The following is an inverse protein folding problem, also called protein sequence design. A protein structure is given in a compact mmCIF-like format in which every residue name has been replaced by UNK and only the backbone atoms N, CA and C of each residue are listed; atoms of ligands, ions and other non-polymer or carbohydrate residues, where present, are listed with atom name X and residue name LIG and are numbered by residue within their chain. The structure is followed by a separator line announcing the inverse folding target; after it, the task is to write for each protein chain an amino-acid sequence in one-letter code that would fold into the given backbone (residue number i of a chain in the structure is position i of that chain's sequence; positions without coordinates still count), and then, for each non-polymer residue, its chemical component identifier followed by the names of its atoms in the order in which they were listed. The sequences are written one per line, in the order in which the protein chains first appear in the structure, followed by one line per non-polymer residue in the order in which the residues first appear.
data_IF_636454957268
#
_entry.id   IF_636454957268
#
_cell.length_a   1.000
_cell.length_b   1.000
_cell.length_c   1.000
_cell.angle_alpha   90.00
_cell.angle_beta   90.00
_cell.angle_gamma   90.00
#
_symmetry.space_group_name_H-M   'P 1'
#
loop_
_entity.id
_entity.type
_entity.pdbx_description
1 polymer ?
#
# COMPACT_ATOMS: atom_id res chain seq x y z
N UNK A 1 8.96 2.51 15.08
CA UNK A 1 9.97 1.86 14.70
C UNK A 1 9.42 1.24 13.26
N UNK A 2 9.85 1.52 11.74
CA UNK A 2 9.79 0.78 11.14
C UNK A 2 9.70 -0.81 10.70
N UNK A 3 8.88 -1.44 10.24
CA UNK A 3 9.35 -2.68 9.87
C UNK A 3 9.90 -2.88 9.32
N UNK A 4 10.86 -4.45 9.63
CA UNK A 4 11.47 -5.30 8.54
C UNK A 4 11.37 -5.62 7.12
N UNK A 5 9.65 -5.26 7.11
CA UNK A 5 9.19 -5.38 5.57
C UNK A 5 9.35 -4.20 4.88
N UNK A 6 8.74 -3.19 5.52
CA UNK A 6 8.91 -1.87 5.01
C UNK A 6 10.07 -0.98 4.76
N UNK A 7 11.21 -1.29 5.60
CA UNK A 7 12.60 -1.22 4.97
C UNK A 7 12.65 -1.99 3.66
N UNK A 8 12.80 -3.40 3.85
CA UNK A 8 12.65 -4.24 2.34
C UNK A 8 12.29 -3.68 1.59
N UNK A 9 11.02 -3.28 1.30
CA UNK A 9 10.16 -3.10 0.07
C UNK A 9 10.69 -1.55 -0.01
N UNK A 10 11.19 -0.53 0.46
CA UNK A 10 11.69 0.68 0.50
C UNK A 10 13.37 0.52 -0.39
N UNK A 11 13.80 -0.29 -0.25
CA UNK A 11 15.28 -0.95 -0.82
C UNK A 11 14.62 -1.38 -2.29
N UNK A 12 13.70 -1.96 -2.04
CA UNK A 12 13.19 -2.42 -3.20
C UNK A 12 12.53 -1.03 -4.17
N UNK A 13 12.40 -0.19 -3.74
CA UNK A 13 11.79 0.79 -4.28
C UNK A 13 13.10 1.81 -5.27
N UNK A 14 14.14 1.76 -4.23
CA UNK A 14 15.26 2.54 -4.66
C UNK A 14 16.29 1.51 -5.99
N UNK A 15 16.19 0.18 -5.45
CA UNK A 15 16.75 -0.61 -6.70
C UNK A 15 16.19 -0.47 -7.93
N UNK A 16 15.01 -0.47 -8.36
CA UNK A 16 14.57 -0.57 -9.24
C UNK A 16 14.04 0.75 -9.31
N UNK A 17 14.89 2.30 -9.05
CA UNK A 17 14.83 3.40 -9.29
C UNK A 17 13.04 3.84 -9.34
N UNK A 18 12.43 3.46 -9.11
CA UNK A 18 11.18 4.18 -9.09
C UNK A 18 10.77 4.98 -7.94
N UNK A 19 10.10 5.96 -8.39
CA UNK A 19 9.46 7.20 -7.25
C UNK A 19 9.95 6.60 -5.63
N UNK A 20 10.28 7.60 -5.23
CA UNK A 20 10.19 7.64 -3.60
C UNK A 20 8.36 7.68 -2.88
N UNK A 21 8.64 6.68 -2.27
CA UNK A 21 6.96 6.60 -1.68
C UNK A 21 7.34 7.45 -0.21
N UNK A 22 6.03 8.40 0.38
CA UNK A 22 5.94 8.75 1.16
C UNK A 22 5.04 7.60 2.26
N UNK A 23 5.36 7.65 3.41
CA UNK A 23 5.19 6.47 4.79
C UNK A 23 4.13 6.87 5.72
N UNK A 24 2.67 5.95 5.86
CA UNK A 24 2.39 6.52 7.10
C UNK A 24 1.37 7.34 6.28
N UNK A 25 1.22 7.40 5.03
CA UNK A 25 0.18 8.67 4.56
C UNK A 25 -1.08 8.69 4.59
N UNK A 26 -1.76 9.62 5.48
CA UNK A 26 -3.19 9.88 5.60
C UNK A 26 -3.89 10.50 3.99
N UNK A 27 -4.70 9.40 3.75
CA UNK A 27 -5.21 10.09 2.66
C UNK A 27 -6.70 10.72 2.71
N UNK A 28 -7.11 10.29 3.90
CA UNK A 28 -8.23 10.93 4.25
C UNK A 28 -8.85 11.51 5.78
N UNK A 29 -8.57 12.82 5.60
CA UNK A 29 -9.15 14.14 6.88
C UNK A 29 -10.49 13.48 7.62
N UNK A 30 -9.70 13.77 8.75
CA UNK A 30 -10.97 12.97 9.86
C UNK A 30 -11.07 11.87 10.27
N UNK A 31 -10.40 10.67 9.72
CA UNK A 31 -10.39 9.53 9.96
C UNK A 31 -8.79 9.31 9.31
N UNK A 32 -8.58 8.57 11.10
CA UNK A 32 -6.81 8.26 11.25
C UNK A 32 -6.40 7.36 10.51
N UNK A 33 -6.14 7.34 8.95
CA UNK A 33 -6.20 6.02 8.16
C UNK A 33 -5.17 5.99 7.32
N UNK A 34 -4.12 5.70 7.84
CA UNK A 34 -2.30 5.79 7.18
C UNK A 34 -2.63 4.45 6.06
N UNK A 35 -1.79 4.80 4.81
CA UNK A 35 -1.34 3.76 4.21
C UNK A 35 0.26 3.57 4.60
N UNK A 36 0.74 2.27 4.65
CA UNK A 36 2.32 1.99 4.81
C UNK A 36 2.81 2.64 4.14
N UNK A 37 2.76 2.89 2.46
CA UNK A 37 3.27 3.62 1.39
C UNK A 37 2.50 4.12 0.90
N UNK A 38 2.35 5.39 0.22
CA UNK A 38 2.20 6.46 -0.99
C UNK A 38 3.02 6.86 -2.00
N UNK A 39 2.34 7.05 -3.09
CA UNK A 39 3.23 8.60 -4.30
C UNK A 39 1.36 9.35 -4.10
N UNK A 40 1.61 10.53 -3.61
CA UNK A 40 0.10 11.27 -3.39
C UNK A 40 0.34 12.13 -5.10
N UNK A 41 1.71 12.78 -5.53
CA UNK A 41 1.88 12.50 -7.13
C UNK A 41 0.58 11.91 -7.95
N UNK A 42 1.05 10.64 -7.66
CA UNK A 42 0.05 9.84 -8.65
C UNK A 42 -1.61 9.06 -8.15
N UNK A 43 -1.29 9.57 -6.91
CA UNK A 43 -2.57 9.09 -6.24
C UNK A 43 -2.92 7.72 -6.58
N UNK A 44 -1.44 6.53 -5.69
CA UNK A 44 -1.47 5.46 -5.18
C UNK A 44 -0.86 5.46 -3.76
N UNK A 45 -1.53 4.15 -2.84
CA UNK A 45 -1.35 3.93 -1.88
C UNK A 45 -0.89 2.11 -2.08
N UNK A 46 -0.25 1.64 -1.34
CA UNK A 46 0.21 0.25 -0.82
C UNK A 46 0.21 0.11 0.37
N UNK A 47 -0.58 -0.89 0.69
CA UNK A 47 -0.55 -1.64 2.17
C UNK A 47 -0.17 -2.74 2.23
N UNK A 48 0.52 -2.64 3.25
CA UNK A 48 1.28 -4.30 3.41
C UNK A 48 0.71 -4.95 4.30
N UNK A 49 -0.20 -6.34 4.06
CA UNK A 49 -1.05 -6.51 4.84
C UNK A 49 -0.43 -7.86 5.72
N UNK A 50 -0.61 -7.56 6.82
CA UNK A 50 -0.05 -7.93 8.32
C UNK A 50 -0.63 -8.88 8.95
N UNK A 51 -0.22 -10.17 9.87
CA UNK A 51 -1.25 -10.91 10.68
C UNK A 51 -2.75 -11.79 10.16
N UNK A 52 -2.30 -12.25 8.97
CA UNK A 52 -3.31 -12.87 8.18
C UNK A 52 -3.76 -13.90 8.73
N UNK A 53 -2.66 -14.35 10.06
CA UNK A 53 -2.43 -15.60 10.71
C UNK A 53 -2.70 -15.17 12.44
N UNK A 54 -2.65 -14.24 12.34
CA UNK A 54 -2.69 -13.97 14.40
C UNK A 54 -3.83 -13.03 14.36
N UNK A 55 -4.61 -13.22 14.43
CA UNK A 55 -6.11 -11.96 15.00
C UNK A 55 -7.24 -13.22 14.69
N UNK A 56 -7.94 -13.24 16.23
CA UNK A 56 -8.94 -13.71 16.45
C UNK A 56 -10.22 -13.91 15.34
N UNK A 57 -11.87 -14.78 15.32
CA UNK A 57 -12.60 -14.37 14.59
C UNK A 57 -13.12 -13.06 14.63
N UNK A 58 -13.47 -13.01 16.04
CA UNK A 58 -14.59 -11.80 15.96
C UNK A 58 -13.56 -10.84 15.57
N UNK A 59 -12.25 -10.25 15.88
CA UNK A 59 -11.56 -8.98 15.92
C UNK A 59 -11.47 -8.52 14.20
N UNK A 60 -11.08 -10.31 13.37
CA UNK A 60 -11.47 -10.12 11.91
C UNK A 60 -12.55 -9.46 11.22
N UNK A 61 -13.57 -9.91 11.65
CA UNK A 61 -14.87 -9.60 11.37
C UNK A 61 -14.98 -8.18 11.53
N UNK A 62 -14.76 -7.11 12.32
CA UNK A 62 -14.84 -6.10 12.70
C UNK A 62 -13.42 -5.20 11.61
N UNK A 63 -12.21 -5.59 11.83
CA UNK A 63 -11.41 -5.31 11.48
C UNK A 63 -11.13 -5.31 9.58
N UNK A 64 -11.90 -6.45 9.45
CA UNK A 64 -12.37 -6.63 7.60
C UNK A 64 -13.38 -5.53 7.22
N UNK A 65 -14.46 -4.94 8.22
CA UNK A 65 -15.31 -4.23 7.80
C UNK A 65 -14.53 -2.49 7.97
N UNK A 66 -13.71 -2.26 8.74
CA UNK A 66 -13.26 -1.45 8.16
C UNK A 66 -11.83 -0.85 7.68
N UNK A 67 -11.14 -1.78 6.88
CA UNK A 67 -10.69 -2.14 5.90
C UNK A 67 -11.11 -2.00 4.75
N UNK A 68 -13.01 -2.40 4.44
CA UNK A 68 -14.33 -2.18 3.63
C UNK A 68 -14.07 -1.09 3.65
N UNK A 69 -14.30 -0.39 4.34
CA UNK A 69 -15.03 1.03 4.77
C UNK A 69 -13.31 2.21 4.16
N UNK A 70 -12.38 1.91 4.59
CA UNK A 70 -10.94 2.43 4.11
C UNK A 70 -10.74 2.34 3.04
N UNK A 71 -10.97 1.29 2.24
CA UNK A 71 -10.51 0.85 0.78
C UNK A 71 -11.81 2.01 -0.21
N UNK A 72 -12.74 1.42 0.03
CA UNK A 72 -13.83 2.41 -0.74
C UNK A 72 -13.60 3.85 -0.68
N UNK A 73 -13.29 4.64 0.59
CA UNK A 73 -13.48 5.99 0.64
C UNK A 73 -12.09 6.43 -0.13
N UNK A 74 -10.48 5.32 -0.29
CA UNK A 74 -9.68 5.60 -0.96
C UNK A 74 -10.06 6.16 -2.20
N UNK A 75 -10.69 4.57 -2.84
CA UNK A 75 -11.28 4.41 -4.07
C UNK A 75 -11.92 5.87 -4.59
N UNK A 76 -12.86 6.20 -3.83
CA UNK A 76 -14.14 7.43 -3.97
C UNK A 76 -13.04 8.82 -4.22
N UNK A 77 -12.15 8.55 -3.41
CA UNK A 77 -11.27 9.88 -3.30
C UNK A 77 -10.44 9.82 -4.46
N UNK A 78 -10.38 8.87 -5.60
CA UNK A 78 -9.68 8.61 -6.79
C UNK A 78 -7.67 8.06 -6.77
N UNK A 79 -7.63 7.05 -5.78
CA UNK A 79 -6.39 6.20 -5.01
C UNK A 79 -7.11 4.94 -6.06
N UNK A 80 -5.71 5.04 -6.21
CA UNK A 80 -5.44 3.33 -6.78
C UNK A 80 -4.50 2.63 -5.16
N UNK A 81 -5.16 1.74 -5.29
CA UNK A 81 -5.10 0.77 -4.15
C UNK A 81 -4.83 -0.06 -4.47
N UNK A 82 -3.16 -0.50 -3.90
CA UNK A 82 -2.72 -2.00 -4.00
C UNK A 82 -2.36 -2.54 -2.47
N UNK A 83 -2.56 -3.52 -2.60
CA UNK A 83 -2.52 -4.26 -1.14
C UNK A 83 -1.50 -5.68 -1.13
N UNK A 84 -0.85 -5.63 -0.66
CA UNK A 84 0.52 -7.10 -0.58
C UNK A 84 0.64 -7.46 0.70
N UNK A 85 0.93 -8.92 0.60
CA UNK A 85 1.39 -9.46 2.00
C UNK A 85 2.78 -9.58 2.26
N UNK A 86 2.90 -9.69 3.26
CA UNK A 86 4.70 -9.67 3.85
C UNK A 86 5.40 -10.99 2.94
N UNK A 87 4.56 -11.86 2.67
CA UNK A 87 5.32 -12.90 1.48
C UNK A 87 6.03 -12.25 0.20
N UNK A 88 4.55 -11.47 -0.38
CA UNK A 88 5.03 -10.68 -1.96
C UNK A 88 6.02 -9.60 -1.70
N UNK A 89 6.03 -9.14 -0.31
CA UNK A 89 7.36 -7.81 -0.14
C UNK A 89 8.88 -9.39 -0.43
N UNK A 90 8.62 -10.25 0.13
CA UNK A 90 9.77 -10.91 0.28
C UNK A 90 10.41 -11.79 -1.03
N UNK A 91 9.11 -12.10 -1.89
CA UNK A 91 9.50 -12.67 -2.92
C UNK A 91 9.49 -12.23 -4.44
N UNK A 92 8.99 -10.45 -3.82
CA UNK A 92 9.71 -9.41 -5.10
C UNK A 92 7.94 -9.35 -5.87
N UNK A 93 7.15 -10.00 -5.71
CA UNK A 93 5.79 -9.85 -6.34
C UNK A 93 5.22 -8.28 -5.89
N UNK A 94 5.14 -7.72 -4.75
CA UNK A 94 4.65 -6.54 -4.17
C UNK A 94 5.39 -5.53 -4.96
N UNK A 95 6.99 -5.81 -5.07
CA UNK A 95 7.33 -4.25 -6.05
C UNK A 95 7.38 -4.78 -7.60
N UNK A 96 7.01 -5.74 -7.78
CA UNK A 96 6.75 -6.02 -9.48
C UNK A 96 5.03 -5.36 -9.82
N UNK A 97 3.93 -5.61 -8.45
CA UNK A 97 2.95 -4.93 -9.01
C UNK A 97 2.80 -3.27 -9.35
N UNK A 98 3.56 -2.75 -8.27
CA UNK A 98 3.87 -1.35 -8.13
C UNK A 98 4.57 -0.65 -9.61
N UNK A 99 5.92 -1.50 -9.47
CA UNK A 99 6.45 -1.47 -10.93
C UNK A 99 5.29 -1.18 -12.47
N UNK A 100 4.58 -2.12 -12.84
CA UNK A 100 3.47 -2.53 -13.33
C UNK A 100 2.67 -0.91 -13.33
N UNK A 101 1.99 -0.58 -12.42
CA UNK A 101 1.15 0.54 -12.32
C UNK A 101 2.31 2.31 -13.41
N UNK A 102 3.52 2.37 -12.52
CA UNK A 102 4.26 2.96 -12.98
C UNK A 102 4.75 2.78 -14.98
N UNK A 103 4.80 1.24 -15.32
CA UNK A 103 5.31 1.42 -16.80
C UNK A 103 3.78 1.88 -17.32
N UNK A 104 2.71 1.14 -17.23
CA UNK A 104 1.32 1.89 -17.66
C UNK A 104 1.38 3.57 -17.29
N UNK A 105 1.95 3.90 -16.30
CA UNK A 105 1.45 5.73 -15.93
C UNK A 105 2.26 6.34 -16.31
N UNK A 106 3.63 5.71 -16.91
CA UNK A 106 5.07 6.72 -17.22
C UNK A 106 4.75 6.62 -19.20
N UNK A 107 4.04 5.75 -18.93
CA UNK A 107 3.52 5.42 -21.12
C UNK A 107 2.26 6.42 -21.52
N UNK A 108 2.05 7.01 -20.23
CA UNK A 108 0.29 7.92 -20.34
C UNK A 108 0.43 9.31 -20.11
N UNK A 109 1.53 9.96 -19.50
CA UNK A 109 2.02 11.33 -19.46
C UNK A 109 2.10 11.95 -20.92
N UNK A 110 1.90 12.98 -21.29
CA UNK A 110 2.27 13.73 -22.54
C UNK A 110 3.33 14.44 -22.22
#
# INVERSE_FOLDING_TARGET
MTSPLERLFESQCLTLKLPVPVREWEFRVGRNWRADFAWPEYRLILEIEGGIHSRGRHTRAQGFANDVEKYNEAALGGWVVLRATGEMVRDGRAIGVVARFFDKSYKARP
#
